data_IF_569947287343
#
_entry.id   IF_569947287343
#
_cell.length_a   1.000
_cell.length_b   1.000
_cell.length_c   1.000
_cell.angle_alpha   90.00
_cell.angle_beta   90.00
_cell.angle_gamma   90.00
#
_symmetry.space_group_name_H-M   'P 1'
#
loop_
_entity.id
_entity.type
_entity.pdbx_description
1 polymer ?
#
# COMPACT_ATOMS: atom_id res chain seq x y z
N UNK A 1 -31.31 -9.58 -6.15
CA UNK A 1 -30.18 -9.89 -5.08
C UNK A 1 -28.82 -9.57 -5.86
N UNK A 2 -28.06 -8.13 -5.33
CA UNK A 2 -27.02 -7.36 -6.15
C UNK A 2 -26.21 -8.24 -5.06
N UNK A 3 -24.85 -9.10 -6.39
CA UNK A 3 -24.00 -9.66 -5.61
C UNK A 3 -22.81 -8.75 -6.16
N UNK A 4 -21.81 -8.07 -4.58
CA UNK A 4 -21.25 -7.17 -4.59
C UNK A 4 -19.90 -7.87 -5.42
N UNK A 5 -19.24 -7.46 -6.86
CA UNK A 5 -18.13 -8.28 -7.41
C UNK A 5 -16.97 -7.15 -6.64
N UNK A 6 -15.91 -7.81 -6.04
CA UNK A 6 -15.06 -6.64 -5.97
C UNK A 6 -14.11 -5.70 -7.18
N UNK A 7 -14.48 -6.40 -8.36
CA UNK A 7 -13.53 -6.05 -9.88
C UNK A 7 -14.24 -4.59 -9.89
N UNK A 8 -15.55 -4.30 -9.65
CA UNK A 8 -16.69 -3.70 -10.17
C UNK A 8 -16.11 -2.14 -8.95
N UNK A 9 -15.45 -2.15 -7.75
CA UNK A 9 -15.08 -1.12 -7.12
C UNK A 9 -13.64 -0.88 -6.75
N UNK A 10 -13.34 0.27 -6.72
CA UNK A 10 -11.57 0.58 -6.92
C UNK A 10 -11.54 1.79 -6.49
N UNK A 11 -10.51 1.86 -5.53
CA UNK A 11 -10.05 2.56 -4.39
C UNK A 11 -8.66 3.02 -4.91
N UNK A 12 -8.38 4.16 -5.52
CA UNK A 12 -7.39 4.65 -5.78
C UNK A 12 -6.94 5.93 -4.31
N UNK A 13 -5.98 6.09 -3.61
CA UNK A 13 -5.35 6.94 -2.95
C UNK A 13 -4.71 8.19 -3.83
N UNK A 14 -5.03 9.07 -3.33
CA UNK A 14 -4.71 10.96 -3.96
C UNK A 14 -3.86 11.04 -2.87
N UNK A 15 -2.40 10.96 -2.86
CA UNK A 15 -1.32 11.64 -2.28
C UNK A 15 -1.76 13.36 -1.80
N UNK A 16 -0.90 13.98 -0.78
CA UNK A 16 -1.03 14.90 -0.98
C UNK A 16 -0.11 16.05 -1.92
N UNK A 17 0.36 15.58 -2.51
CA UNK A 17 1.12 15.74 -3.76
C UNK A 17 -0.05 16.31 -4.94
N UNK A 18 -1.15 15.43 -4.69
CA UNK A 18 -2.14 15.19 -5.79
C UNK A 18 -1.72 14.18 -6.76
N UNK A 19 -1.03 13.32 -6.56
CA UNK A 19 -0.76 12.04 -7.14
C UNK A 19 -1.63 11.11 -7.07
N UNK A 20 -2.39 10.86 -8.04
CA UNK A 20 -3.26 9.68 -7.80
C UNK A 20 -2.31 8.15 -8.04
N UNK A 21 -2.84 7.00 -6.67
CA UNK A 21 -2.25 6.01 -6.93
C UNK A 21 -2.93 5.04 -7.92
N UNK A 22 -3.05 4.80 -8.98
CA UNK A 22 -3.59 3.83 -9.69
C UNK A 22 -3.61 2.30 -10.12
N UNK A 23 -4.70 1.60 -9.97
CA UNK A 23 -4.52 0.71 -10.33
C UNK A 23 -3.55 -0.26 -11.58
N UNK A 24 -3.06 -0.88 -11.44
CA UNK A 24 -2.10 -1.72 -12.06
C UNK A 24 -0.79 -0.67 -12.14
N UNK A 25 -0.70 0.62 -12.46
CA UNK A 25 0.43 1.41 -12.38
C UNK A 25 1.87 1.30 -11.74
N UNK A 26 3.05 1.32 -12.17
CA UNK A 26 4.11 1.47 -11.03
C UNK A 26 4.15 2.70 -11.24
N UNK A 27 5.22 2.48 -9.76
CA UNK A 27 5.27 4.25 -8.89
C UNK A 27 7.09 3.74 -8.71
N UNK A 28 7.55 5.21 -9.24
CA UNK A 28 9.20 5.05 -8.53
C UNK A 28 8.90 6.69 -8.23
N UNK A 29 10.06 7.16 -6.78
CA UNK A 29 10.44 8.05 -6.40
C UNK A 29 11.53 8.16 -6.14
N UNK A 30 12.31 9.29 -5.81
CA UNK A 30 13.48 9.49 -5.41
C UNK A 30 13.40 8.62 -4.35
N UNK A 31 14.89 8.12 -4.19
CA UNK A 31 15.28 7.69 -2.49
C UNK A 31 15.75 8.92 -1.77
N UNK A 32 15.14 8.83 -0.29
CA UNK A 32 15.09 10.16 0.71
C UNK A 32 16.06 9.48 1.65
N UNK A 33 17.06 10.15 2.22
CA UNK A 33 17.53 9.62 3.40
C UNK A 33 16.94 9.28 4.51
N UNK A 34 16.91 7.53 5.32
CA UNK A 34 16.00 7.38 6.49
C UNK A 34 16.15 6.16 6.90
N UNK A 35 14.88 5.65 7.54
CA UNK A 35 15.13 4.00 8.12
C UNK A 35 13.90 3.72 7.18
N UNK A 36 13.38 4.13 6.63
CA UNK A 36 11.71 3.78 6.55
C UNK A 36 12.10 3.69 4.42
N UNK A 37 11.23 2.75 4.12
CA UNK A 37 10.48 2.54 3.12
C UNK A 37 9.32 3.09 2.79
N UNK A 38 8.94 3.63 1.95
CA UNK A 38 7.47 3.93 1.42
C UNK A 38 7.24 3.11 0.17
N UNK A 39 6.14 2.16 0.09
CA UNK A 39 5.64 1.18 -1.00
C UNK A 39 4.59 1.55 -0.92
N UNK A 40 4.06 1.22 -2.18
CA UNK A 40 2.62 1.10 -2.97
C UNK A 40 1.95 0.16 -2.80
N UNK A 41 1.08 -0.37 -2.01
CA UNK A 41 0.26 -1.57 -1.69
C UNK A 41 -0.83 -1.32 -2.71
N UNK A 42 -1.00 -2.56 -3.90
CA UNK A 42 -2.43 -2.69 -4.46
C UNK A 42 -3.03 -4.20 -3.68
N UNK A 43 -3.85 -4.26 -3.28
CA UNK A 43 -4.97 -5.33 -3.01
C UNK A 43 -6.05 -5.62 -3.68
N UNK A 44 -6.51 -6.93 -3.38
CA UNK A 44 -7.74 -7.35 -3.66
C UNK A 44 -8.47 -8.34 -3.11
N UNK A 45 -9.49 -8.12 -2.13
CA UNK A 45 -10.03 -9.48 -1.31
C UNK A 45 -9.44 -9.01 -0.06
N UNK A 46 -8.75 -8.67 -0.06
CA UNK A 46 -7.97 -8.31 1.82
C UNK A 46 -8.67 -6.87 2.08
N UNK A 47 -8.68 -6.67 3.95
CA UNK A 47 -8.70 -5.77 4.11
C UNK A 47 -7.20 -5.16 4.40
N UNK A 48 -7.03 -3.54 4.99
CA UNK A 48 -5.47 -3.34 5.26
C UNK A 48 -4.70 -4.40 6.26
N UNK A 49 -5.78 -4.58 7.12
CA UNK A 49 -4.90 -4.95 8.39
C UNK A 49 -4.26 -6.27 7.82
N UNK A 50 -4.99 -7.38 7.33
CA UNK A 50 -4.66 -8.74 6.72
C UNK A 50 -3.69 -8.74 5.87
N UNK A 51 -3.33 -7.85 4.82
CA UNK A 51 -2.94 -8.10 3.85
C UNK A 51 -1.26 -7.45 4.48
N UNK A 52 -1.25 -6.14 5.38
CA UNK A 52 0.01 -5.90 6.53
C UNK A 52 0.52 -6.91 6.76
N UNK A 53 -0.55 -7.65 7.20
CA UNK A 53 -0.16 -9.02 8.32
C UNK A 53 0.84 -10.12 7.40
N UNK A 54 0.04 -10.26 6.13
CA UNK A 54 1.04 -11.47 5.51
C UNK A 54 1.78 -10.47 4.93
N UNK A 55 2.01 -9.52 4.13
CA UNK A 55 3.21 -8.79 4.22
C UNK A 55 4.20 -9.13 5.64
N UNK A 56 3.99 -8.93 6.40
CA UNK A 56 4.81 -8.91 7.52
C UNK A 56 5.33 -10.62 7.96
N UNK A 57 4.62 -11.40 7.93
CA UNK A 57 4.62 -12.56 7.46
C UNK A 57 5.90 -13.31 6.78
N UNK A 58 5.56 -12.69 5.18
CA UNK A 58 6.97 -12.85 4.48
C UNK A 58 8.00 -12.32 4.60
N UNK A 59 7.93 -10.80 5.23
CA UNK A 59 8.97 -10.33 5.41
C UNK A 59 10.16 -10.69 6.83
N UNK A 60 9.24 -11.83 7.34
CA UNK A 60 9.71 -12.00 9.21
C UNK A 60 9.78 -10.67 9.86
N UNK A 61 8.95 -10.25 9.92
CA UNK A 61 9.18 -8.82 10.62
C UNK A 61 8.49 -8.43 11.89
N UNK A 62 8.07 -7.89 12.74
CA UNK A 62 7.03 -7.38 13.50
C UNK A 62 5.70 -6.52 12.39
N UNK A 63 4.42 -6.94 12.79
CA UNK A 63 3.42 -6.23 11.87
C UNK A 63 3.24 -4.62 12.63
N UNK A 64 4.01 -4.06 13.27
CA UNK A 64 4.27 -2.67 14.17
C UNK A 64 5.08 -1.90 13.39
N UNK A 65 6.03 -2.52 12.54
CA UNK A 65 6.99 -2.00 11.32
C UNK A 65 6.31 -1.74 10.26
N UNK A 66 5.24 -1.63 9.91
CA UNK A 66 3.96 -1.40 8.62
C UNK A 66 2.74 -0.30 8.94
N UNK A 67 2.65 0.76 8.62
CA UNK A 67 1.76 1.65 8.34
C UNK A 67 1.35 2.15 6.95
N UNK A 68 -0.18 2.58 7.25
CA UNK A 68 -0.67 3.43 6.04
C UNK A 68 -1.54 4.79 6.17
N UNK A 69 -1.70 5.48 5.56
CA UNK A 69 -2.28 6.67 6.14
C UNK A 69 -3.93 6.32 5.96
N UNK A 70 -4.39 5.27 5.27
CA UNK A 70 -5.67 4.96 6.06
C UNK A 70 -6.35 3.36 6.48
N UNK A 71 -6.89 2.94 6.31
CA UNK A 71 -7.64 1.59 6.77
C UNK A 71 -8.79 1.23 4.98
N UNK A 72 -8.68 0.57 4.28
CA UNK A 72 -9.34 -0.02 3.70
C UNK A 72 -10.22 -1.14 3.59
N UNK A 73 -11.84 -1.66 3.33
CA UNK A 73 -11.92 -2.69 3.49
C UNK A 73 -11.85 -4.03 2.35
N UNK A 74 -12.38 -4.70 2.31
CA UNK A 74 -11.98 -5.93 1.33
C UNK A 74 -12.85 -5.98 0.18
N UNK A 75 -13.88 -5.28 0.07
CA UNK A 75 -14.74 -5.02 -1.14
C UNK A 75 -14.23 -3.89 -1.88
N UNK A 76 -12.97 -4.37 -2.29
CA UNK A 76 -12.47 -3.44 -3.57
C UNK A 76 -11.64 -3.68 -3.47
N UNK A 77 -10.91 -3.21 -5.49
CA UNK A 77 -9.33 -3.55 -5.39
C UNK A 77 -8.98 -2.26 -4.84
N UNK A 78 -8.18 -2.24 -3.98
CA UNK A 78 -7.45 -0.87 -3.98
C UNK A 78 -5.86 -0.82 -4.00
N UNK A 79 -5.13 0.63 -3.96
CA UNK A 79 -3.84 1.35 -4.03
C UNK A 79 -3.90 2.27 -3.11
N UNK A 80 -3.02 2.38 -1.84
CA UNK A 80 -2.80 2.94 -1.53
C UNK A 80 -0.65 3.00 -0.69
N UNK A 81 -0.60 4.33 -0.04
CA UNK A 81 0.63 4.10 0.17
C UNK A 81 1.14 3.90 2.04
N UNK A 82 2.37 3.26 1.63
CA UNK A 82 2.06 2.31 2.66
C UNK A 82 3.69 2.54 3.28
N UNK A 83 4.24 2.53 4.69
CA UNK A 83 5.67 2.46 4.97
C UNK A 83 6.19 1.68 5.48
N UNK A 84 7.40 0.99 5.95
CA UNK A 84 8.01 -0.23 6.40
C UNK A 84 9.23 0.59 7.11
N UNK A 85 9.24 0.41 8.34
CA UNK A 85 10.53 0.74 9.45
C UNK A 85 11.65 -0.43 8.92
N UNK A 86 13.07 0.21 8.44
CA UNK A 86 13.92 -1.27 8.62
C UNK A 86 14.27 -1.69 7.16
N UNK A 87 13.42 -1.81 6.39
CA UNK A 87 12.97 -2.75 5.67
C UNK A 87 13.15 -1.99 3.87
N UNK A 88 14.41 -2.87 3.59
CA UNK A 88 14.87 -1.91 2.08
C UNK A 88 13.57 -2.27 1.44
N UNK A 89 13.40 -1.43 -0.03
CA UNK A 89 12.69 -1.54 -0.79
C UNK A 89 12.43 -2.78 -1.83
N UNK A 90 14.03 -3.36 -2.00
CA UNK A 90 13.87 -4.36 -2.87
C UNK A 90 13.55 -5.61 -2.17
N UNK A 91 13.46 -5.88 -1.07
CA UNK A 91 12.64 -6.75 -0.39
C UNK A 91 10.77 -6.77 -0.31
N UNK A 92 10.52 -5.64 -0.41
CA UNK A 92 9.34 -5.02 -0.32
C UNK A 92 8.61 -5.13 -1.81
N UNK A 93 9.34 -5.20 -3.03
CA UNK A 93 9.06 -5.67 -4.34
C UNK A 93 9.16 -6.91 -5.01
N UNK A 94 10.02 -7.81 -4.41
CA UNK A 94 10.26 -9.41 -4.81
C UNK A 94 8.97 -10.39 -4.10
N UNK A 95 8.11 -9.63 -2.98
CA UNK A 95 7.18 -10.10 -2.74
C UNK A 95 6.23 -10.95 -3.06
N UNK A 96 6.21 -12.40 -2.96
CA UNK A 96 4.54 -13.17 -3.84
C UNK A 96 3.76 -13.37 -3.04
N UNK A 97 2.50 -12.50 -2.97
CA UNK A 97 1.66 -12.58 -2.43
C UNK A 97 0.12 -12.78 -3.03
N UNK A 98 -0.98 -14.16 -2.41
CA UNK A 98 -1.81 -14.21 -3.48
C UNK A 98 -2.72 -12.74 -3.70
N UNK A 99 -2.88 -12.40 -4.64
CA UNK A 99 -4.07 -10.81 -4.91
C UNK A 99 -3.68 -9.78 -3.87
N UNK A 100 -2.25 -9.48 -3.92
CA UNK A 100 -1.79 -8.53 -3.52
C UNK A 100 0.12 -7.70 -4.19
N UNK A 101 -0.33 -6.86 -4.32
CA UNK A 101 1.36 -6.44 -5.49
C UNK A 101 1.63 -5.10 -4.77
N UNK A 102 2.74 -5.16 -5.12
CA UNK A 102 3.67 -4.28 -4.26
C UNK A 102 3.95 -3.56 -5.74
N UNK A 103 3.80 -2.50 -6.28
CA UNK A 103 3.37 -1.51 -7.53
C UNK A 103 4.68 -0.17 -7.52
N UNK A 104 5.62 -0.51 -6.37
CA UNK A 104 6.37 0.80 -6.07
C UNK A 104 7.33 0.73 -5.13
N UNK A 105 8.06 1.10 -4.35
CA UNK A 105 8.90 1.11 -2.86
C UNK A 105 10.59 2.09 -3.72
N UNK A 106 10.28 3.16 -2.30
CA UNK A 106 11.87 3.65 -2.27
C UNK A 106 11.88 3.78 -0.99
N UNK A 107 13.27 4.19 -0.43
CA UNK A 107 14.20 4.61 0.93
C UNK A 107 13.41 6.19 0.99
N UNK A 108 12.65 6.42 2.42
CA UNK A 108 12.16 7.55 2.64
C UNK A 108 12.67 8.03 4.25
N UNK A 109 12.47 9.24 4.44
CA UNK A 109 12.89 9.67 5.56
C UNK A 109 11.97 9.29 6.65
N UNK A 110 10.77 9.34 6.69
CA UNK A 110 9.76 9.46 7.38
C UNK A 110 9.06 7.94 7.09
N UNK A 111 7.61 7.66 8.07
CA UNK A 111 6.81 6.91 8.29
C UNK A 111 5.41 7.26 7.44
N UNK A 112 4.60 6.72 6.83
CA UNK A 112 3.33 7.31 6.46
C UNK A 112 2.83 7.72 7.31
N UNK A 113 2.02 9.10 7.62
CA UNK A 113 1.10 8.66 8.86
C UNK A 113 -0.51 8.53 8.76
N UNK A 114 -0.86 8.21 9.76
CA UNK A 114 -2.20 8.20 9.60
C UNK A 114 -3.06 9.56 8.96
N UNK A 115 -4.23 9.51 7.95
CA UNK A 115 -4.35 11.19 7.40
C UNK A 115 -3.72 12.02 6.64
N UNK A 116 -2.54 11.03 6.53
CA UNK A 116 -1.91 11.68 5.09
C UNK A 116 -1.98 11.33 3.51
N UNK A 117 -3.20 11.64 3.54
CA UNK A 117 -3.69 11.30 2.39
C UNK A 117 -4.47 12.85 1.89
N UNK A 118 -4.46 12.94 0.63
CA UNK A 118 -5.75 13.80 0.14
C UNK A 118 -6.71 13.58 -0.04
N UNK A 119 -7.37 12.22 -0.68
CA UNK A 119 -8.24 11.69 -0.49
C UNK A 119 -8.18 10.31 -1.18
N UNK A 120 -9.29 10.24 -1.98
CA UNK A 120 -9.61 8.49 -2.73
C UNK A 120 -10.47 8.97 -3.90
N UNK A 121 -9.78 8.84 -5.14
CA UNK A 121 -10.85 7.98 -6.06
C UNK A 121 -11.64 7.17 -6.27
N UNK A 122 -12.48 6.99 -6.56
CA UNK A 122 -13.64 5.91 -6.29
C UNK A 122 -13.83 5.56 -8.25
N UNK A 123 -14.28 4.19 -8.41
CA UNK A 123 -14.03 4.02 -10.09
C UNK A 123 -14.84 2.77 -9.97
#
# INVERSE_FOLDING_TARGET
MFEFKPEEFVVEEILEDGTVLEVGKQFSRDDAPGKFCHFVLQKRGWNTAQALDAIAGCLHISRKRLDCAGTKDRNAITVQLCSAFAVPPQRLLSLKVKDISINGAWNAGDKVRMGSLLGNRFT
#
